data_IF_612599758320
#
_entry.id   IF_612599758320
#
_cell.length_a   1.000
_cell.length_b   1.000
_cell.length_c   1.000
_cell.angle_alpha   90.00
_cell.angle_beta   90.00
_cell.angle_gamma   90.00
#
_symmetry.space_group_name_H-M   'P 1'
#
loop_
_entity.id
_entity.type
_entity.pdbx_description
1 polymer ?
#
# COMPACT_ATOMS: atom_id res chain seq x y z
N UNK A 1 -16.42 46.63 -6.60
CA UNK A 1 -17.71 46.50 -7.15
C UNK A 1 -17.56 45.86 -7.94
N UNK A 2 -17.84 44.48 -8.16
CA UNK A 2 -18.17 43.57 -8.89
C UNK A 2 -18.20 42.49 -8.37
N UNK A 3 -20.11 41.97 -8.57
CA UNK A 3 -20.21 40.86 -7.49
C UNK A 3 -19.74 39.38 -8.38
N UNK A 4 -19.46 38.64 -7.74
CA UNK A 4 -19.56 37.17 -7.78
C UNK A 4 -20.91 36.41 -7.60
N UNK A 5 -21.54 36.48 -9.18
CA UNK A 5 -22.97 35.95 -9.25
C UNK A 5 -22.52 34.33 -9.48
N UNK A 6 -22.51 33.22 -8.42
CA UNK A 6 -22.44 31.98 -8.70
C UNK A 6 -24.22 31.38 -9.10
N UNK A 7 -24.44 31.22 -9.98
CA UNK A 7 -25.41 30.93 -10.05
C UNK A 7 -25.86 29.49 -9.27
N UNK A 8 -26.95 29.06 -8.30
CA UNK A 8 -26.70 27.95 -7.83
C UNK A 8 -27.24 26.64 -8.39
N UNK A 9 -27.35 26.42 -9.93
CA UNK A 9 -28.20 25.30 -10.49
C UNK A 9 -26.77 24.30 -11.40
N UNK A 10 -25.46 24.89 -11.18
CA UNK A 10 -24.33 24.11 -11.50
C UNK A 10 -24.20 22.95 -10.68
N UNK A 11 -25.38 21.82 -10.29
CA UNK A 11 -25.19 21.00 -9.57
C UNK A 11 -24.99 19.67 -10.68
N UNK A 12 -23.38 19.42 -10.82
CA UNK A 12 -22.90 18.73 -11.72
C UNK A 12 -23.83 16.94 -11.53
N UNK A 13 -24.64 16.56 -12.66
CA UNK A 13 -25.09 15.68 -12.99
C UNK A 13 -24.13 14.64 -12.45
N UNK A 14 -24.15 14.21 -11.64
CA UNK A 14 -23.85 12.76 -11.60
C UNK A 14 -23.97 11.67 -12.67
N UNK A 15 -23.31 10.39 -13.15
CA UNK A 15 -23.54 9.94 -13.92
C UNK A 15 -24.86 8.69 -14.04
N UNK A 16 -25.69 8.55 -14.45
CA UNK A 16 -27.00 7.68 -14.10
C UNK A 16 -26.57 6.46 -14.45
N UNK A 17 -26.16 5.92 -13.28
CA UNK A 17 -25.24 4.15 -13.53
C UNK A 17 -25.12 3.42 -11.90
N UNK A 18 -26.31 3.95 -11.47
CA UNK A 18 -26.62 3.14 -10.57
C UNK A 18 -28.22 2.25 -10.35
N UNK A 19 -28.59 1.28 -10.81
CA UNK A 19 -29.19 0.34 -10.63
C UNK A 19 -29.99 0.84 -9.36
N UNK A 20 -31.22 1.58 -9.60
CA UNK A 20 -32.23 1.49 -8.47
C UNK A 20 -32.70 0.66 -7.56
N UNK A 21 -32.77 -0.48 -8.40
CA UNK A 21 -33.70 -1.40 -7.66
C UNK A 21 -33.14 -2.15 -6.48
N UNK A 22 -31.71 -2.42 -6.64
CA UNK A 22 -30.86 -3.01 -5.75
C UNK A 22 -30.76 -2.45 -4.11
N UNK A 23 -31.16 -1.01 -4.45
CA UNK A 23 -31.06 -0.24 -2.42
C UNK A 23 -32.24 0.13 -2.24
N UNK A 24 -33.11 -0.18 -2.59
CA UNK A 24 -34.79 0.21 -2.25
C UNK A 24 -34.36 -0.63 -0.76
N UNK A 25 -34.42 -2.18 -0.34
CA UNK A 25 -34.27 -2.91 0.32
C UNK A 25 -33.49 -2.66 1.63
N UNK A 26 -32.02 -1.95 1.52
CA UNK A 26 -30.92 -1.23 2.31
C UNK A 26 -31.76 -0.10 2.86
N UNK A 27 -32.30 0.67 1.85
CA UNK A 27 -32.99 2.24 2.74
C UNK A 27 -34.74 2.04 3.42
N UNK A 28 -35.18 0.94 2.98
CA UNK A 28 -36.36 0.63 4.34
C UNK A 28 -35.63 -0.18 5.27
N UNK A 29 -34.45 -0.99 5.42
CA UNK A 29 -34.01 -0.95 6.87
C UNK A 29 -33.40 -0.40 7.62
N UNK A 30 -33.12 0.82 6.81
CA UNK A 30 -31.80 2.14 7.42
C UNK A 30 -32.97 3.17 7.91
N UNK A 31 -34.98 3.22 7.35
CA UNK A 31 -35.78 3.45 7.86
C UNK A 31 -36.43 3.46 9.01
N UNK A 32 -36.07 2.16 9.91
CA UNK A 32 -36.83 1.83 10.77
C UNK A 32 -35.94 1.79 12.02
N UNK A 33 -35.14 2.82 11.76
CA UNK A 33 -33.99 3.17 13.17
C UNK A 33 -34.61 4.66 13.58
N UNK A 34 -34.68 4.65 15.00
CA UNK A 34 -35.37 5.82 15.43
C UNK A 34 -35.10 6.79 15.14
N UNK A 35 -35.43 7.93 14.71
CA UNK A 35 -34.76 9.08 14.33
C UNK A 35 -34.36 9.97 14.92
N UNK A 36 -34.47 9.93 16.11
CA UNK A 36 -34.19 10.96 17.10
C UNK A 36 -32.93 10.90 18.45
N UNK A 37 -31.31 11.48 17.78
CA UNK A 37 -30.72 11.38 18.47
C UNK A 37 -31.01 10.85 19.96
N UNK A 38 -30.20 10.13 21.02
CA UNK A 38 -30.40 10.54 21.92
C UNK A 38 -30.01 11.36 22.57
N UNK A 39 -30.75 12.31 23.77
CA UNK A 39 -30.75 13.65 24.06
C UNK A 39 -29.38 13.37 25.06
N UNK A 40 -28.60 14.37 24.29
CA UNK A 40 -27.20 14.12 24.31
C UNK A 40 -27.24 15.22 25.89
N UNK A 41 -28.09 15.99 26.09
CA UNK A 41 -28.07 16.61 27.30
C UNK A 41 -28.51 15.91 28.25
N UNK A 42 -29.06 15.11 28.42
CA UNK A 42 -29.77 13.62 29.09
C UNK A 42 -28.75 12.60 29.67
N UNK A 43 -28.04 12.25 28.43
CA UNK A 43 -26.34 11.79 28.58
C UNK A 43 -25.72 12.28 29.20
N UNK A 44 -25.36 13.59 29.26
CA UNK A 44 -24.76 14.34 29.87
C UNK A 44 -24.99 14.28 31.39
N UNK A 45 -25.82 14.83 31.79
CA UNK A 45 -26.62 14.80 33.15
C UNK A 45 -26.23 13.50 33.82
N UNK A 46 -26.75 12.19 33.25
CA UNK A 46 -26.59 11.12 33.55
C UNK A 46 -25.05 10.79 34.52
N UNK A 47 -24.19 11.77 33.42
CA UNK A 47 -22.39 11.24 33.27
C UNK A 47 -21.99 11.77 34.16
N UNK A 48 -22.85 13.18 34.56
CA UNK A 48 -21.74 14.52 35.49
C UNK A 48 -22.34 14.13 36.75
N UNK A 49 -23.53 13.07 36.77
CA UNK A 49 -24.35 12.58 37.98
C UNK A 49 -23.28 11.31 38.62
N UNK A 50 -22.92 10.61 37.71
CA UNK A 50 -22.02 9.35 38.21
C UNK A 50 -21.20 9.71 38.26
N UNK A 51 -20.43 10.89 37.93
CA UNK A 51 -18.94 11.41 38.09
C UNK A 51 -19.08 12.07 39.31
N UNK A 52 -20.00 12.87 39.95
CA UNK A 52 -20.35 13.43 40.76
C UNK A 52 -20.63 12.46 42.14
N UNK A 53 -20.93 10.68 42.13
CA UNK A 53 -21.25 9.76 42.98
C UNK A 53 -19.94 9.23 43.43
N UNK A 54 -18.86 9.14 42.31
CA UNK A 54 -17.93 8.48 42.13
C UNK A 54 -16.71 9.55 42.97
N UNK A 55 -16.73 10.59 42.89
CA UNK A 55 -15.73 12.09 43.34
C UNK A 55 -16.19 12.04 44.73
N UNK A 56 -17.67 12.07 45.26
CA UNK A 56 -17.83 11.85 46.58
C UNK A 56 -17.56 10.39 47.28
N UNK A 57 -17.76 9.41 46.82
CA UNK A 57 -17.06 7.96 47.41
C UNK A 57 -15.58 7.82 47.59
N UNK A 58 -14.67 8.73 46.67
CA UNK A 58 -13.62 8.80 46.46
C UNK A 58 -12.65 9.86 47.72
N UNK A 59 -13.61 10.76 48.46
CA UNK A 59 -12.66 12.18 48.95
C UNK A 59 -12.71 11.36 50.52
N UNK A 60 -11.13 11.56 50.56
CA UNK A 60 -10.39 11.57 51.91
C UNK A 60 -11.02 11.87 53.73
N UNK A 61 -11.80 10.90 53.76
CA UNK A 61 -11.91 10.84 55.31
C UNK A 61 -10.90 11.36 55.85
N UNK A 62 -11.02 12.82 56.61
CA UNK A 62 -10.15 12.99 57.13
C UNK A 62 -9.66 12.57 58.39
N UNK A 63 -9.10 11.85 58.87
CA UNK A 63 -8.12 10.88 60.04
C UNK A 63 -7.47 12.08 60.83
N UNK A 64 -8.23 12.32 62.10
CA UNK A 64 -7.59 12.41 63.53
C UNK A 64 -5.93 11.89 63.80
N UNK A 65 -4.83 13.01 63.75
CA UNK A 65 -4.19 12.88 64.00
C UNK A 65 -3.60 11.91 65.36
N UNK A 66 -3.08 11.09 65.10
CA UNK A 66 -2.49 10.34 66.30
C UNK A 66 -0.66 10.26 66.39
N UNK A 67 -0.17 11.31 67.07
CA UNK A 67 1.09 11.29 66.72
C UNK A 67 1.66 9.88 67.54
N UNK A 68 2.81 9.29 66.44
CA UNK A 68 3.38 8.16 66.94
C UNK A 68 5.00 8.42 66.45
N UNK A 69 5.60 8.43 66.91
CA UNK A 69 7.11 8.74 66.56
C UNK A 69 7.71 7.11 66.25
N UNK A 70 7.96 6.83 65.05
CA UNK A 70 8.19 5.49 64.34
C UNK A 70 7.91 5.71 62.51
N UNK A 71 8.60 7.40 62.31
CA UNK A 71 8.87 8.16 61.22
C UNK A 71 10.11 7.95 60.60
N UNK A 72 11.16 7.08 60.98
CA UNK A 72 12.37 7.15 60.18
C UNK A 72 13.14 5.89 59.89
N UNK A 73 12.40 5.04 60.02
CA UNK A 73 12.38 3.55 59.16
C UNK A 73 11.88 2.83 58.31
N UNK A 74 10.99 3.68 57.74
CA UNK A 74 9.99 3.32 56.50
C UNK A 74 9.95 4.31 55.23
N UNK A 75 11.15 4.93 55.37
CA UNK A 75 11.10 6.00 54.02
C UNK A 75 12.07 5.31 52.17
N UNK A 76 13.06 4.30 53.01
CA UNK A 76 13.68 3.50 51.83
C UNK A 76 12.87 2.19 51.92
N UNK A 77 11.89 1.82 52.47
CA UNK A 77 10.68 0.51 52.08
C UNK A 77 9.95 1.41 51.11
N UNK A 78 9.44 2.61 51.12
CA UNK A 78 8.31 2.97 50.34
C UNK A 78 9.22 2.99 48.65
N UNK A 79 10.32 3.93 48.97
CA UNK A 79 11.38 3.86 48.08
C UNK A 79 11.84 2.87 46.84
N UNK A 80 11.89 1.33 47.67
CA UNK A 80 12.04 0.31 47.13
C UNK A 80 11.06 -0.52 46.42
N UNK A 81 9.77 0.16 46.90
CA UNK A 81 8.61 -0.30 46.46
C UNK A 81 8.26 0.51 44.95
N UNK A 82 8.32 1.67 45.40
CA UNK A 82 8.46 2.58 44.01
C UNK A 82 9.12 2.12 43.06
N UNK A 83 10.32 1.65 43.21
CA UNK A 83 11.61 1.02 42.13
C UNK A 83 10.69 0.29 41.68
N UNK A 84 9.87 -0.99 42.90
CA UNK A 84 9.74 -2.36 42.25
C UNK A 84 8.45 -2.61 41.28
N UNK A 85 7.36 -1.39 41.64
CA UNK A 85 6.61 -0.77 40.80
C UNK A 85 6.82 -0.83 39.18
N UNK A 86 8.05 0.47 39.15
CA UNK A 86 8.41 1.25 38.49
C UNK A 86 8.89 0.02 37.69
N UNK A 87 9.89 -0.68 38.16
CA UNK A 87 10.61 -2.25 37.40
C UNK A 87 9.66 -3.35 36.57
N UNK A 88 8.38 -3.57 37.16
CA UNK A 88 7.59 -3.92 36.88
C UNK A 88 6.43 -3.60 36.19
N UNK A 89 6.14 -2.17 36.06
CA UNK A 89 5.43 -1.31 35.07
C UNK A 89 6.72 -1.22 33.40
N UNK A 90 7.90 -1.40 33.63
CA UNK A 90 8.94 -1.09 32.38
C UNK A 90 8.97 -3.00 31.73
N UNK A 91 8.66 -3.73 32.74
CA UNK A 91 8.81 -5.17 32.32
C UNK A 91 7.30 -5.31 31.63
N UNK A 92 6.36 -4.98 32.24
CA UNK A 92 4.66 -5.65 31.63
C UNK A 92 4.70 -4.31 30.57
N UNK A 93 5.41 -2.92 30.44
CA UNK A 93 5.35 -2.25 29.02
C UNK A 93 6.44 -2.80 28.13
N UNK A 94 7.16 -3.38 28.31
CA UNK A 94 8.20 -4.02 27.22
C UNK A 94 7.61 -4.92 26.76
N UNK A 95 6.43 -5.85 28.02
CA UNK A 95 6.21 -7.32 27.51
C UNK A 95 4.61 -6.82 26.30
N UNK A 96 4.00 -5.56 26.67
CA UNK A 96 3.15 -5.38 25.91
C UNK A 96 2.94 -4.60 24.82
N UNK A 97 4.27 -3.65 24.58
CA UNK A 97 5.09 -2.93 23.36
C UNK A 97 6.38 -4.31 23.03
N UNK A 98 6.37 -5.76 22.99
CA UNK A 98 6.32 -6.21 21.80
C UNK A 98 5.13 -6.64 20.89
N UNK A 99 5.52 -5.44 19.76
CA UNK A 99 4.30 -5.28 18.65
C UNK A 99 4.05 -6.63 18.40
N UNK A 100 2.66 -6.70 17.94
CA UNK A 100 1.90 -7.52 17.36
C UNK A 100 2.85 -8.53 17.09
N UNK A 101 3.07 -9.68 18.38
CA UNK A 101 3.44 -10.93 17.10
C UNK A 101 2.48 -11.55 16.38
N UNK A 102 2.87 -11.13 14.93
CA UNK A 102 1.97 -11.57 13.99
C UNK A 102 1.83 -13.35 14.56
N UNK A 103 0.88 -13.35 14.77
CA UNK A 103 -0.19 -14.94 15.12
C UNK A 103 0.64 -15.64 14.70
N UNK A 104 1.41 -16.35 14.82
CA UNK A 104 2.51 -17.41 13.41
C UNK A 104 1.09 -18.47 12.42
N UNK A 105 -0.47 -17.99 13.12
CA UNK A 105 -1.38 -18.67 12.14
C UNK A 105 -1.87 -17.27 10.87
N UNK A 106 -1.67 -16.03 11.04
CA UNK A 106 -1.82 -15.23 10.30
C UNK A 106 -0.61 -14.80 9.58
N UNK A 107 0.25 -15.15 9.65
CA UNK A 107 1.67 -15.07 9.32
C UNK A 107 1.79 -16.12 7.81
N UNK A 108 1.39 -17.22 8.24
CA UNK A 108 1.49 -18.77 7.45
C UNK A 108 0.16 -17.98 6.18
N UNK A 109 -0.87 -17.78 6.86
CA UNK A 109 -2.18 -17.43 5.35
C UNK A 109 -1.52 -16.69 5.39
N UNK A 110 -1.23 -15.57 5.39
CA UNK A 110 -0.63 -14.42 4.52
C UNK A 110 0.61 -15.55 3.48
N UNK A 111 1.11 -15.86 4.03
CA UNK A 111 1.75 -16.67 3.13
C UNK A 111 1.47 -17.76 2.09
N UNK A 112 0.56 -18.55 2.47
CA UNK A 112 -0.57 -19.04 1.76
C UNK A 112 -1.22 -18.31 0.49
N UNK A 113 -1.75 -17.54 0.82
CA UNK A 113 -2.26 -16.59 0.15
C UNK A 113 -1.25 -15.63 -1.04
N UNK A 114 -0.45 -15.32 -0.62
CA UNK A 114 1.27 -15.12 -1.89
C UNK A 114 1.36 -16.42 -2.76
N UNK A 115 1.76 -17.16 -2.34
CA UNK A 115 1.96 -17.96 -3.10
C UNK A 115 0.63 -18.55 -3.94
N UNK A 116 -0.77 -18.22 -3.11
CA UNK A 116 -1.95 -18.72 -4.48
C UNK A 116 -1.59 -17.32 -5.28
N UNK A 117 -1.77 -16.29 -4.60
CA UNK A 117 -1.63 -15.18 -5.72
C UNK A 117 -0.83 -15.25 -7.02
N UNK A 118 0.41 -16.23 -6.84
CA UNK A 118 1.53 -15.91 -7.54
C UNK A 118 1.03 -17.27 -8.42
N UNK A 119 0.91 -18.15 -7.89
CA UNK A 119 0.09 -19.33 -8.98
C UNK A 119 -1.05 -18.91 -9.75
N UNK A 120 -1.76 -18.53 -9.44
CA UNK A 120 -2.53 -17.93 -10.22
C UNK A 120 -2.00 -16.90 -11.56
N UNK A 121 -1.03 -16.02 -10.95
CA UNK A 121 -0.61 -14.79 -11.89
C UNK A 121 0.17 -15.66 -12.90
N UNK A 122 0.69 -16.53 -12.47
CA UNK A 122 1.43 -17.74 -13.32
C UNK A 122 1.08 -18.65 -14.14
N UNK A 123 -0.13 -19.26 -13.90
CA UNK A 123 -1.67 -19.68 -14.39
C UNK A 123 -2.00 -19.26 -15.53
N UNK A 124 -2.47 -17.79 -15.33
CA UNK A 124 -2.70 -16.62 -16.56
C UNK A 124 -2.16 -16.21 -17.10
N UNK A 125 -0.78 -15.72 -17.25
CA UNK A 125 0.48 -16.11 -17.86
C UNK A 125 0.91 -16.87 -19.50
N UNK A 126 0.31 -18.05 -18.87
CA UNK A 126 0.40 -18.93 -19.46
C UNK A 126 -0.68 -19.69 -20.26
N UNK A 127 -1.59 -18.94 -20.36
CA UNK A 127 -2.79 -18.92 -21.20
C UNK A 127 -3.19 -18.52 -22.47
N UNK A 128 -3.74 -19.12 -23.63
CA UNK A 128 -3.40 -18.96 -25.15
C UNK A 128 -4.52 -17.66 -25.56
N UNK A 129 -5.28 -16.80 -24.10
CA UNK A 129 -5.71 -15.56 -25.04
C UNK A 129 -4.92 -14.45 -24.23
N UNK A 130 -4.52 -13.58 -24.88
CA UNK A 130 -4.02 -12.21 -24.73
C UNK A 130 -4.69 -11.57 -23.50
N UNK A 131 -5.81 -11.58 -23.56
CA UNK A 131 -6.68 -11.05 -22.43
C UNK A 131 -6.33 -11.88 -20.82
N UNK A 132 -5.99 -12.64 -21.13
CA UNK A 132 -5.77 -13.35 -19.63
C UNK A 132 -4.66 -13.51 -19.43
N UNK A 133 -3.60 -13.01 -20.13
CA UNK A 133 -2.00 -13.31 -19.90
C UNK A 133 -1.47 -11.60 -19.46
N UNK A 134 -2.50 -10.86 -20.54
CA UNK A 134 -2.22 -9.44 -19.48
C UNK A 134 -3.23 -9.48 -18.41
N UNK A 135 -4.09 -9.98 -17.51
CA UNK A 135 -4.62 -9.99 -16.56
C UNK A 135 -3.30 -10.74 -15.70
N UNK A 136 -2.92 -12.06 -16.25
CA UNK A 136 -1.68 -12.50 -15.34
C UNK A 136 -0.80 -11.24 -14.98
N UNK A 137 -0.39 -10.38 -15.99
CA UNK A 137 0.65 -9.30 -15.90
C UNK A 137 0.28 -8.45 -14.73
N UNK A 138 -0.97 -7.94 -15.01
CA UNK A 138 -1.32 -6.75 -14.10
C UNK A 138 -1.64 -7.45 -12.76
N UNK A 139 -2.04 -8.93 -12.58
CA UNK A 139 -1.86 -9.67 -11.10
C UNK A 139 -0.51 -9.28 -10.21
N UNK A 140 0.30 -9.66 -11.16
CA UNK A 140 1.63 -9.63 -10.71
C UNK A 140 2.31 -8.45 -9.83
N UNK A 141 1.15 -7.44 -10.19
CA UNK A 141 1.43 -5.76 -10.07
C UNK A 141 1.16 -5.22 -8.70
N UNK A 142 0.35 -6.55 -8.38
CA UNK A 142 -0.48 -6.55 -6.62
C UNK A 142 0.16 -7.63 -5.69
N UNK A 143 1.62 -8.36 -5.64
CA UNK A 143 2.22 -8.90 -5.33
C UNK A 143 3.63 -8.12 -4.81
N UNK A 144 3.57 -7.99 -3.30
CA UNK A 144 4.64 -7.02 -2.67
C UNK A 144 5.70 -7.61 -2.66
N UNK A 145 6.27 -8.66 -2.61
CA UNK A 145 7.20 -9.51 -2.93
C UNK A 145 7.23 -10.61 -3.76
N UNK A 146 7.26 -10.68 -5.28
CA UNK A 146 7.26 -11.73 -5.79
C UNK A 146 8.48 -12.96 -5.89
N UNK A 147 8.39 -13.67 -5.98
CA UNK A 147 9.63 -14.86 -6.19
C UNK A 147 10.28 -14.53 -7.54
N UNK A 148 11.11 -15.33 -7.54
CA UNK A 148 12.07 -14.54 -8.81
C UNK A 148 11.37 -15.79 -10.12
N UNK A 149 10.77 -16.73 -9.86
CA UNK A 149 9.67 -17.07 -10.91
C UNK A 149 8.61 -16.47 -11.26
N UNK A 150 8.32 -15.25 -10.85
CA UNK A 150 7.01 -14.67 -11.63
C UNK A 150 7.99 -13.56 -12.18
N UNK A 151 9.04 -13.04 -11.68
CA UNK A 151 10.39 -12.27 -12.61
C UNK A 151 10.53 -12.67 -13.45
N UNK A 152 10.81 -13.88 -13.89
CA UNK A 152 11.28 -14.66 -14.87
C UNK A 152 10.49 -14.80 -15.72
N UNK A 153 9.39 -15.41 -15.57
CA UNK A 153 8.13 -15.09 -16.55
C UNK A 153 7.27 -14.00 -16.89
N UNK A 154 8.03 -13.02 -16.40
CA UNK A 154 7.80 -11.23 -17.20
C UNK A 154 8.78 -11.38 -18.05
N UNK A 155 10.01 -11.43 -17.68
CA UNK A 155 10.86 -11.26 -18.67
C UNK A 155 10.63 -12.38 -19.86
N UNK A 156 10.15 -13.36 -19.49
CA UNK A 156 10.10 -14.61 -20.68
C UNK A 156 9.12 -14.02 -21.69
N UNK A 157 7.86 -13.19 -21.27
CA UNK A 157 6.42 -12.95 -21.69
C UNK A 157 7.02 -11.62 -22.19
N UNK A 158 7.99 -10.32 -21.59
CA UNK A 158 8.56 -9.69 -22.99
C UNK A 158 9.07 -10.05 -23.45
N UNK A 159 10.13 -10.96 -23.73
CA UNK A 159 10.75 -11.33 -24.83
C UNK A 159 10.00 -12.50 -25.95
N UNK A 160 9.00 -13.07 -25.66
CA UNK A 160 8.38 -14.35 -26.56
C UNK A 160 6.97 -13.76 -26.98
N UNK A 161 5.98 -12.77 -25.96
CA UNK A 161 4.83 -12.74 -26.17
C UNK A 161 4.15 -12.02 -27.72
N UNK A 162 3.50 -12.85 -28.25
CA UNK A 162 2.64 -12.35 -29.78
C UNK A 162 2.28 -11.12 -29.20
N UNK A 163 1.77 -11.12 -28.60
CA UNK A 163 0.98 -9.36 -28.78
C UNK A 163 1.86 -8.25 -27.70
N UNK A 164 1.61 -7.47 -28.89
CA UNK A 164 2.47 -6.11 -28.30
C UNK A 164 2.10 -5.43 -26.66
N UNK A 165 0.75 -5.57 -26.68
CA UNK A 165 0.40 -4.69 -25.29
C UNK A 165 0.82 -5.71 -24.02
N UNK A 166 0.67 -7.09 -24.28
CA UNK A 166 0.94 -8.04 -23.27
C UNK A 166 2.63 -7.67 -22.73
N UNK A 167 2.97 -7.37 -23.92
CA UNK A 167 4.59 -7.13 -23.77
C UNK A 167 5.02 -5.75 -23.02
N UNK A 168 4.21 -4.95 -23.61
CA UNK A 168 4.23 -3.59 -22.97
C UNK A 168 3.94 -3.37 -21.35
N UNK A 169 2.90 -4.13 -20.57
CA UNK A 169 2.47 -4.72 -19.60
C UNK A 169 3.91 -5.10 -19.21
N UNK A 170 4.28 -5.95 -19.18
CA UNK A 170 5.22 -6.83 -18.74
C UNK A 170 6.73 -5.05 -18.64
N UNK A 171 6.49 -5.05 -19.70
CA UNK A 171 7.94 -3.61 -18.79
C UNK A 171 7.58 -3.10 -17.78
N UNK A 172 6.02 -2.90 -17.98
CA UNK A 172 5.19 -1.96 -16.86
C UNK A 172 5.55 -2.59 -15.24
N UNK A 173 5.35 -3.86 -15.33
CA UNK A 173 5.75 -4.50 -14.28
C UNK A 173 6.98 -5.02 -13.57
N UNK A 174 7.63 -4.79 -14.92
CA UNK A 174 8.84 -5.00 -14.32
C UNK A 174 9.77 -3.68 -13.86
N UNK A 175 9.17 -2.51 -13.81
CA UNK A 175 10.06 -1.31 -13.44
C UNK A 175 9.54 -1.27 -12.12
N UNK A 176 8.63 -2.26 -11.28
CA UNK A 176 8.80 -2.51 -9.81
C UNK A 176 9.70 -3.58 -9.57
N UNK A 177 10.42 -4.28 -10.32
CA UNK A 177 11.91 -5.22 -10.14
C UNK A 177 13.10 -4.30 -10.53
N UNK A 178 13.18 -3.12 -10.80
CA UNK A 178 14.51 -2.59 -11.49
C UNK A 178 15.45 -2.26 -10.11
N UNK A 179 15.11 -2.44 -8.68
CA UNK A 179 16.12 -2.81 -8.06
C UNK A 179 17.21 -3.75 -8.33
N UNK A 180 16.61 -4.95 -8.90
CA UNK A 180 17.52 -6.15 -9.02
C UNK A 180 18.10 -6.10 -10.55
N UNK A 181 19.32 -6.14 -10.26
CA UNK A 181 20.88 -6.07 -11.60
C UNK A 181 19.82 -7.22 -12.91
N UNK A 182 19.61 -8.59 -12.23
CA UNK A 182 19.41 -9.26 -13.34
C UNK A 182 18.27 -8.68 -14.27
N UNK A 183 17.06 -7.78 -13.58
CA UNK A 183 15.63 -7.39 -14.43
C UNK A 183 16.78 -6.28 -15.14
N UNK A 184 17.35 -5.61 -14.76
CA UNK A 184 17.82 -4.26 -15.80
C UNK A 184 18.87 -4.97 -16.92
N UNK A 185 19.55 -5.98 -16.80
CA UNK A 185 20.82 -6.21 -17.76
C UNK A 185 19.41 -7.47 -18.66
N UNK A 186 18.25 -7.64 -18.24
CA UNK A 186 17.61 -8.49 -19.38
C UNK A 186 16.60 -7.69 -19.89
N UNK A 187 16.54 -6.37 -19.38
CA UNK A 187 15.52 -5.30 -20.37
C UNK A 187 16.50 -4.50 -21.26
N UNK A 188 17.86 -4.06 -20.61
CA UNK A 188 18.98 -4.03 -21.66
C UNK A 188 19.18 -5.02 -22.93
N UNK A 189 19.10 -6.10 -22.54
CA UNK A 189 19.27 -7.48 -23.82
C UNK A 189 17.97 -7.23 -24.47
N UNK A 190 16.83 -7.34 -24.18
CA UNK A 190 15.13 -7.35 -24.89
C UNK A 190 15.06 -6.33 -25.75
N UNK A 191 15.86 -4.71 -25.51
CA UNK A 191 15.69 -4.10 -26.13
C UNK A 191 16.28 -4.59 -27.89
N UNK A 192 17.27 -5.06 -27.99
CA UNK A 192 18.04 -5.84 -29.32
C UNK A 192 16.95 -6.31 -29.71
N UNK A 193 16.38 -7.08 -29.11
CA UNK A 193 15.69 -8.51 -29.77
C UNK A 193 14.41 -8.56 -30.42
N UNK A 194 13.80 -6.91 -29.69
CA UNK A 194 12.24 -7.00 -29.91
C UNK A 194 11.90 -6.22 -31.05
N UNK A 195 10.53 -6.59 -32.07
CA UNK A 195 10.30 -6.42 -33.35
C UNK A 195 9.26 -5.22 -33.47
N UNK A 196 9.02 -4.59 -32.74
CA UNK A 196 8.04 -4.00 -32.54
C UNK A 196 8.66 -2.61 -31.57
N UNK A 197 8.12 -1.44 -32.56
CA UNK A 197 9.01 -0.21 -32.54
C UNK A 197 8.34 -0.05 -31.13
N UNK A 198 7.07 -0.33 -30.94
CA UNK A 198 6.27 0.36 -29.19
C UNK A 198 7.19 0.36 -28.02
N UNK A 199 7.35 -1.36 -28.65
CA UNK A 199 8.13 -1.70 -27.21
C UNK A 199 9.89 -1.69 -26.95
N UNK A 200 10.34 -1.51 -27.89
CA UNK A 200 11.74 -0.60 -28.11
C UNK A 200 11.62 0.62 -27.26
N UNK A 201 10.77 1.56 -27.97
CA UNK A 201 10.37 2.40 -27.17
C UNK A 201 9.79 2.85 -25.95
N UNK A 202 9.18 1.88 -25.37
CA UNK A 202 9.17 1.48 -23.88
C UNK A 202 10.20 1.02 -23.20
N UNK A 203 11.12 0.15 -23.52
CA UNK A 203 12.23 -0.07 -22.47
C UNK A 203 13.03 1.03 -23.12
N UNK A 204 13.63 1.88 -23.75
CA UNK A 204 14.43 2.46 -24.05
C UNK A 204 13.77 3.70 -22.52
N UNK A 205 12.26 3.92 -22.07
CA UNK A 205 11.84 5.02 -21.61
C UNK A 205 12.49 4.38 -20.06
N UNK A 206 12.24 2.97 -19.89
CA UNK A 206 12.32 2.32 -18.53
C UNK A 206 13.93 2.39 -18.38
N UNK A 207 15.04 2.35 -19.15
CA UNK A 207 16.14 2.42 -18.80
C UNK A 207 16.42 3.92 -18.69
N UNK A 208 15.97 4.96 -19.03
CA UNK A 208 15.94 6.20 -18.35
C UNK A 208 14.91 6.56 -17.19
N UNK A 209 14.01 6.10 -17.25
CA UNK A 209 13.33 6.02 -15.71
C UNK A 209 14.49 5.51 -14.90
N UNK A 210 15.42 4.58 -14.83
CA UNK A 210 16.32 3.88 -13.67
C UNK A 210 17.41 4.05 -14.31
N UNK A 211 17.77 5.10 -14.84
CA UNK A 211 18.84 5.88 -15.23
C UNK A 211 19.80 4.81 -15.39
N UNK A 212 19.79 3.40 -15.80
CA UNK A 212 20.73 2.58 -16.74
C UNK A 212 21.65 2.90 -17.60
N UNK A 213 23.18 2.84 -17.15
CA UNK A 213 24.02 2.99 -18.25
C UNK A 213 24.51 2.28 -18.89
N UNK A 214 24.00 0.99 -18.50
CA UNK A 214 24.65 -0.24 -19.27
C UNK A 214 23.88 -0.42 -20.56
N UNK A 215 22.88 0.38 -20.62
CA UNK A 215 22.08 0.74 -22.13
C UNK A 215 22.84 1.79 -22.76
N UNK A 216 23.62 2.40 -22.48
CA UNK A 216 24.55 3.62 -23.23
C UNK A 216 25.06 2.62 -24.64
N UNK A 217 25.79 1.83 -25.08
CA UNK A 217 26.60 1.44 -25.87
C UNK A 217 24.84 0.72 -26.69
N UNK A 218 24.56 0.33 -26.55
CA UNK A 218 22.81 -0.02 -27.26
C UNK A 218 22.45 1.12 -27.76
N UNK A 219 21.83 1.89 -26.93
CA UNK A 219 21.24 3.14 -27.40
C UNK A 219 22.05 4.20 -28.51
N UNK A 220 23.34 3.62 -28.32
CA UNK A 220 24.15 4.82 -29.36
C UNK A 220 24.09 4.11 -30.70
N UNK A 221 24.57 2.28 -30.51
CA UNK A 221 24.05 1.41 -31.53
C UNK A 221 22.78 2.08 -32.33
N UNK A 222 21.06 2.04 -31.63
CA UNK A 222 20.33 2.20 -32.12
C UNK A 222 19.97 3.74 -32.71
N UNK A 223 20.70 4.38 -31.86
CA UNK A 223 20.28 6.16 -32.66
C UNK A 223 21.34 5.97 -34.37
N UNK A 224 22.19 5.46 -34.35
CA UNK A 224 23.01 5.77 -35.55
C UNK A 224 22.60 4.72 -36.72
N UNK A 225 21.60 3.47 -36.59
CA UNK A 225 21.06 2.41 -37.46
C UNK A 225 19.53 3.28 -37.87
N UNK A 226 20.18 3.67 -39.71
CA UNK A 226 19.15 3.79 -40.57
C UNK A 226 18.36 2.85 -40.56
N UNK A 227 18.20 1.51 -40.48
CA UNK A 227 17.37 0.44 -40.64
C UNK A 227 16.39 0.27 -39.11
N UNK A 228 16.85 0.73 -38.28
CA UNK A 228 15.68 0.83 -37.49
C UNK A 228 14.42 1.86 -37.26
N UNK A 229 13.58 2.15 -37.20
CA UNK A 229 12.63 2.95 -36.94
C UNK A 229 12.78 4.18 -36.66
N UNK A 230 11.98 5.49 -37.18
CA UNK A 230 12.42 6.88 -36.77
C UNK A 230 12.04 7.01 -35.44
N UNK A 231 11.43 7.10 -35.09
CA UNK A 231 10.86 7.36 -33.68
C UNK A 231 11.44 6.24 -32.15
N UNK A 232 12.36 4.85 -32.82
CA UNK A 232 13.33 4.96 -32.08
C UNK A 232 14.43 5.33 -31.93
N UNK A 233 14.61 5.51 -33.32
CA UNK A 233 16.48 6.27 -33.25
C UNK A 233 16.41 7.96 -32.41
N UNK A 234 15.32 8.49 -32.78
CA UNK A 234 14.89 9.45 -32.10
C UNK A 234 15.04 9.22 -30.50
N UNK A 235 14.14 8.34 -30.56
CA UNK A 235 14.27 7.77 -28.61
C UNK A 235 15.07 7.71 -28.41
N UNK A 236 16.00 7.23 -28.84
CA UNK A 236 17.46 6.70 -27.98
C UNK A 236 18.35 8.01 -28.69
N UNK A 237 17.97 8.67 -29.32
CA UNK A 237 18.87 9.98 -29.32
C UNK A 237 19.34 10.77 -27.56
N UNK A 238 17.49 10.82 -27.87
CA UNK A 238 16.93 11.93 -26.23
C UNK A 238 17.41 10.89 -25.55
N UNK A 239 17.59 9.72 -25.23
CA UNK A 239 17.91 9.18 -23.67
C UNK A 239 19.32 9.26 -23.50
N UNK A 240 20.21 9.07 -24.82
CA UNK A 240 21.69 9.36 -24.21
C UNK A 240 21.84 10.31 -23.96
N UNK A 241 20.82 11.81 -23.77
CA UNK A 241 21.00 13.22 -23.02
C UNK A 241 20.75 13.39 -21.83
N UNK A 242 20.00 11.98 -21.43
CA UNK A 242 19.07 11.87 -20.51
C UNK A 242 20.24 11.17 -19.05
N UNK A 243 21.00 10.13 -19.84
CA UNK A 243 21.89 8.99 -19.20
C UNK A 243 23.35 9.39 -18.82
N UNK A 244 23.37 9.89 -20.19
CA UNK A 244 24.88 10.51 -20.18
C UNK A 244 25.51 11.50 -19.89
#
# INVERSE_FOLDING_TARGET
MDGNDRNPDDVKKLPDAFDHEEHVEIWELLGDIPGEPPNSAAMRSRFDAALAEEVDASAPRARRDVHRPWQYMASWALAAAAVAVLALGIVIGRAMTQGPQSDPSIAALRQELRETRQMVALSLLQQQSASQRLKGVSWTGQIEMPGNEIVSALLDTLMHDANVNVRLASIDALKRFASHQDVRLATVDALTRQDSPLVQVALIDFMVEINEREAVPELRRLSEDTMVNQAVRERARWSLQQIG
#
